data_IF_600208524673
#
_entry.id   IF_600208524673
#
_cell.length_a   1.000
_cell.length_b   1.000
_cell.length_c   1.000
_cell.angle_alpha   90.00
_cell.angle_beta   90.00
_cell.angle_gamma   90.00
#
_symmetry.space_group_name_H-M   'P 1'
#
loop_
_entity.id
_entity.type
_entity.pdbx_description
1 polymer ?
#
# COMPACT_ATOMS: atom_id res chain seq x y z
N UNK A 1 2.23 -24.68 44.89
CA UNK A 1 2.80 -23.54 45.66
C UNK A 1 4.49 -24.39 46.41
N UNK A 2 5.12 -24.12 46.01
CA UNK A 2 6.48 -24.49 46.76
C UNK A 2 7.83 -23.77 46.44
N UNK A 3 7.92 -23.23 47.45
CA UNK A 3 8.82 -22.25 48.40
C UNK A 3 10.33 -22.28 47.45
N UNK A 4 10.95 -20.95 47.28
CA UNK A 4 11.97 -20.59 47.01
C UNK A 4 13.41 -20.60 47.99
N UNK A 5 14.68 -21.28 48.20
CA UNK A 5 15.30 -20.07 48.86
C UNK A 5 16.85 -20.38 47.79
N UNK A 6 17.55 -19.82 46.97
CA UNK A 6 18.63 -19.28 47.37
C UNK A 6 19.70 -19.30 48.72
N UNK A 7 21.02 -20.21 47.98
CA UNK A 7 22.32 -19.44 48.90
C UNK A 7 23.24 -19.73 48.04
N UNK A 8 23.66 -18.20 47.40
CA UNK A 8 24.96 -18.12 47.14
C UNK A 8 25.81 -18.24 47.88
N UNK A 9 27.05 -19.13 48.12
CA UNK A 9 28.45 -19.11 48.39
C UNK A 9 29.49 -19.05 47.41
N UNK A 10 30.20 -17.97 47.51
CA UNK A 10 31.62 -17.32 46.65
C UNK A 10 32.66 -18.40 46.76
N UNK A 11 33.41 -18.59 45.49
CA UNK A 11 34.50 -19.27 45.27
C UNK A 11 35.14 -19.33 44.29
N UNK A 12 36.13 -18.72 44.45
CA UNK A 12 37.61 -18.61 43.95
C UNK A 12 37.61 -18.44 42.24
N UNK A 13 38.17 -16.95 42.17
CA UNK A 13 39.45 -16.78 41.06
C UNK A 13 40.38 -18.26 40.22
N UNK A 14 39.90 -17.98 39.41
CA UNK A 14 41.09 -19.02 38.64
C UNK A 14 40.87 -17.79 36.94
N UNK A 15 41.90 -17.05 36.74
CA UNK A 15 41.92 -16.10 35.53
C UNK A 15 42.57 -17.27 34.81
N UNK A 16 42.64 -17.49 33.66
CA UNK A 16 43.16 -18.25 32.60
C UNK A 16 42.79 -17.23 31.25
N UNK A 17 43.91 -16.08 30.93
CA UNK A 17 43.87 -15.79 30.39
C UNK A 17 44.75 -16.60 28.92
N UNK A 18 44.28 -17.07 28.26
CA UNK A 18 45.23 -17.72 26.77
C UNK A 18 44.89 -16.91 25.92
N UNK A 19 46.00 -16.03 25.74
CA UNK A 19 46.48 -15.18 24.46
C UNK A 19 47.48 -15.43 23.82
N UNK A 20 47.69 -16.37 23.05
CA UNK A 20 49.49 -16.01 22.41
C UNK A 20 49.51 -15.07 21.45
N UNK A 21 50.95 -14.38 22.06
CA UNK A 21 51.32 -12.91 21.35
C UNK A 21 51.41 -13.63 19.15
N UNK A 22 50.76 -13.17 18.46
CA UNK A 22 51.11 -12.86 17.07
C UNK A 22 52.00 -11.58 16.74
N UNK A 23 53.12 -11.69 17.55
CA UNK A 23 53.91 -10.11 16.87
C UNK A 23 54.27 -10.54 15.36
N UNK A 24 54.06 -10.19 14.26
CA UNK A 24 55.20 -10.32 13.03
C UNK A 24 54.49 -9.29 12.08
N UNK A 25 54.39 -8.02 12.13
CA UNK A 25 54.64 -6.78 11.46
C UNK A 25 55.29 -7.42 10.80
N UNK A 26 54.47 -7.57 9.09
CA UNK A 26 54.93 -6.91 7.71
C UNK A 26 53.88 -6.42 7.12
N UNK A 27 54.25 -5.41 6.70
CA UNK A 27 53.89 -4.36 5.61
C UNK A 27 54.43 -4.39 4.85
N UNK A 28 52.79 -4.75 3.81
CA UNK A 28 52.92 -4.96 2.36
C UNK A 28 52.22 -3.94 1.64
N UNK A 29 51.78 -2.97 1.73
CA UNK A 29 50.88 -2.30 0.26
C UNK A 29 51.33 -2.90 -0.63
N UNK A 30 50.85 -4.09 -1.19
CA UNK A 30 50.95 -4.28 -2.90
C UNK A 30 49.69 -4.39 -3.66
N UNK A 31 49.65 -3.67 -4.25
CA UNK A 31 48.35 -3.50 -5.19
C UNK A 31 47.98 -4.94 -6.05
N UNK A 32 46.68 -5.20 -5.94
CA UNK A 32 46.58 -6.04 -7.37
C UNK A 32 45.76 -5.81 -8.41
N UNK A 33 46.09 -5.31 -9.44
CA UNK A 33 46.16 -5.23 -10.94
C UNK A 33 44.96 -5.03 -11.58
N UNK A 34 44.65 -3.88 -12.05
CA UNK A 34 43.60 -4.08 -13.21
C UNK A 34 43.53 -5.06 -13.80
N UNK A 35 42.38 -5.79 -13.30
CA UNK A 35 41.49 -6.56 -14.19
C UNK A 35 39.64 -5.94 -14.49
N UNK A 36 39.50 -6.20 -15.86
CA UNK A 36 38.37 -5.52 -16.49
C UNK A 36 37.27 -6.74 -15.91
N UNK A 37 36.37 -6.73 -14.67
CA UNK A 37 35.10 -7.46 -14.86
C UNK A 37 33.99 -6.37 -15.62
N UNK A 38 33.18 -7.09 -16.12
CA UNK A 38 32.55 -6.12 -16.97
C UNK A 38 30.84 -6.77 -16.48
N UNK A 39 31.19 -5.67 -15.23
CA UNK A 39 29.66 -5.27 -14.66
C UNK A 39 28.39 -5.62 -15.21
N UNK A 40 28.23 -6.89 -15.16
CA UNK A 40 26.36 -6.83 -15.09
C UNK A 40 25.82 -5.80 -14.22
N UNK A 41 24.96 -4.71 -14.50
CA UNK A 41 24.66 -4.07 -13.78
C UNK A 41 23.27 -4.64 -13.07
N UNK A 42 23.77 -4.91 -11.48
CA UNK A 42 22.44 -5.18 -10.35
C UNK A 42 21.49 -4.40 -10.81
N UNK A 43 20.44 -4.90 -10.50
CA UNK A 43 18.70 -4.46 -11.12
C UNK A 43 19.10 -3.33 -9.63
N UNK A 44 19.40 -2.38 -9.54
CA UNK A 44 19.27 -1.57 -8.51
C UNK A 44 18.05 -1.68 -8.17
N UNK A 45 17.60 -2.05 -6.78
CA UNK A 45 16.15 -1.85 -6.00
C UNK A 45 15.63 -0.45 -5.64
N UNK A 46 14.90 -0.20 -7.23
CA UNK A 46 14.27 1.49 -7.01
C UNK A 46 13.62 1.39 -5.61
N UNK A 47 14.46 2.39 -5.32
CA UNK A 47 13.99 3.09 -3.77
C UNK A 47 12.38 3.30 -4.35
N UNK A 48 11.25 3.27 -3.44
CA UNK A 48 10.38 3.96 -4.12
C UNK A 48 10.08 5.56 -3.84
N UNK A 49 9.87 5.98 -4.65
CA UNK A 49 10.20 7.38 -4.72
C UNK A 49 8.77 8.55 -4.12
N UNK A 50 9.00 9.41 -3.67
CA UNK A 50 8.27 10.09 -3.16
C UNK A 50 7.71 11.60 -4.20
N UNK A 51 6.08 11.24 -4.02
CA UNK A 51 5.54 11.72 -5.30
C UNK A 51 4.41 13.04 -4.67
N UNK A 52 3.43 13.65 -5.05
CA UNK A 52 2.10 14.38 -4.88
C UNK A 52 0.93 14.38 -6.00
N UNK A 53 0.92 13.07 -6.12
CA UNK A 53 -0.27 12.82 -7.07
C UNK A 53 -1.76 12.68 -6.45
N UNK A 54 -2.44 13.75 -7.27
CA UNK A 54 -4.07 13.45 -6.66
C UNK A 54 -4.62 13.06 -7.66
N UNK A 55 -5.64 11.55 -7.06
CA UNK A 55 -6.82 11.14 -8.26
C UNK A 55 -8.13 11.31 -7.26
N UNK A 56 -9.00 11.32 -8.02
CA UNK A 56 -10.45 11.18 -7.74
C UNK A 56 -11.02 9.52 -7.46
N UNK A 57 -11.81 9.41 -6.62
CA UNK A 57 -12.70 8.20 -6.40
C UNK A 57 -14.00 8.20 -6.55
N UNK A 58 -15.08 7.01 -6.78
CA UNK A 58 -16.31 7.43 -6.57
C UNK A 58 -16.92 5.81 -6.60
N UNK A 59 -17.83 5.48 -5.63
CA UNK A 59 -18.39 4.50 -5.25
C UNK A 59 -19.82 4.52 -5.53
N UNK A 60 -20.29 3.62 -6.38
CA UNK A 60 -22.01 3.91 -6.56
C UNK A 60 -22.40 2.41 -5.96
N UNK A 61 -23.60 2.48 -5.27
CA UNK A 61 -24.14 0.95 -4.81
C UNK A 61 -26.14 1.55 -5.48
N UNK A 62 -26.00 0.65 -5.89
CA UNK A 62 -27.72 0.32 -6.71
C UNK A 62 -28.03 1.91 -7.40
N UNK A 63 -27.00 2.33 -8.09
CA UNK A 63 -26.93 3.63 -8.55
C UNK A 63 -26.60 5.11 -7.57
N UNK A 64 -26.52 4.85 -6.19
CA UNK A 64 -26.32 5.81 -5.19
C UNK A 64 -25.35 6.11 -4.97
N UNK A 65 -24.44 7.35 -5.13
CA UNK A 65 -23.15 7.55 -4.76
C UNK A 65 -23.15 7.17 -3.65
N UNK A 66 -21.63 6.66 -3.11
CA UNK A 66 -21.06 6.65 -1.69
C UNK A 66 -20.60 7.93 -1.34
N UNK A 67 -21.01 8.28 0.34
CA UNK A 67 -19.89 9.30 0.57
C UNK A 67 -19.17 8.82 1.73
N UNK A 68 -18.04 10.07 2.00
CA UNK A 68 -16.88 9.70 2.99
C UNK A 68 -16.70 10.51 3.58
N UNK A 69 -17.78 11.15 4.14
CA UNK A 69 -17.47 12.50 5.32
C UNK A 69 -17.15 12.21 7.11
N UNK A 70 -17.21 10.83 6.99
CA UNK A 70 -17.38 10.38 8.63
C UNK A 70 -15.46 10.35 8.59
N UNK A 71 -14.95 10.80 9.83
CA UNK A 71 -13.96 10.81 9.84
C UNK A 71 -12.91 9.45 10.06
N UNK A 72 -13.65 8.28 10.18
CA UNK A 72 -13.60 6.67 10.07
C UNK A 72 -12.53 6.28 9.30
N UNK A 73 -12.77 7.46 8.00
CA UNK A 73 -11.81 7.55 6.32
C UNK A 73 -11.09 8.22 6.26
N UNK A 74 -10.58 9.07 7.29
CA UNK A 74 -9.76 10.14 6.75
C UNK A 74 -7.94 10.17 7.32
N UNK A 75 -6.70 10.24 6.54
CA UNK A 75 -5.81 10.31 7.28
C UNK A 75 -5.50 8.50 7.74
N UNK A 76 -5.79 7.79 7.00
CA UNK A 76 -5.31 6.33 7.49
C UNK A 76 -4.11 5.84 7.01
N UNK A 77 -3.21 6.34 6.07
CA UNK A 77 -2.01 5.92 6.00
C UNK A 77 -1.27 7.01 5.25
N UNK A 78 0.02 7.25 5.93
CA UNK A 78 0.85 8.54 4.91
C UNK A 78 0.85 8.22 4.07
N UNK A 79 1.50 7.17 3.12
CA UNK A 79 1.47 6.89 1.72
C UNK A 79 0.32 7.25 0.45
N UNK A 80 -1.03 6.78 1.33
CA UNK A 80 -1.94 7.45 0.26
C UNK A 80 -3.37 7.51 0.84
N UNK A 81 -3.77 8.27 1.09
CA UNK A 81 -5.29 9.13 1.75
C UNK A 81 -6.40 9.96 1.13
N UNK A 82 -7.19 9.75 1.95
CA UNK A 82 -8.20 10.83 1.89
C UNK A 82 -8.36 12.09 3.09
N UNK A 83 -8.70 13.28 3.04
CA UNK A 83 -8.94 14.22 3.54
C UNK A 83 -10.24 14.50 3.84
N UNK A 84 -10.72 14.90 5.21
CA UNK A 84 -12.17 15.67 5.40
C UNK A 84 -12.37 16.89 4.36
N UNK A 85 -11.53 17.52 4.25
CA UNK A 85 -12.08 18.69 3.51
C UNK A 85 -12.52 18.38 1.94
N UNK A 86 -11.86 17.31 1.16
CA UNK A 86 -12.44 16.85 -0.29
C UNK A 86 -12.75 15.15 -0.32
N UNK A 87 -13.08 14.60 0.38
CA UNK A 87 -13.22 12.66 0.49
C UNK A 87 -13.12 11.94 -0.71
N UNK A 88 -13.30 12.79 -1.70
CA UNK A 88 -13.11 12.36 -2.69
C UNK A 88 -11.83 12.14 -3.87
N UNK A 89 -11.11 12.96 -3.11
CA UNK A 89 -9.13 12.76 -3.51
C UNK A 89 -8.48 12.19 -3.19
N UNK A 90 -8.51 11.15 -3.34
CA UNK A 90 -7.30 10.74 -3.09
C UNK A 90 -6.00 11.39 -3.36
N UNK A 91 -5.20 11.35 -2.30
CA UNK A 91 -3.88 12.17 -2.09
C UNK A 91 -2.97 10.67 -1.62
N UNK A 92 -1.68 10.60 -2.99
CA UNK A 92 -0.68 9.76 -3.02
C UNK A 92 0.70 10.82 -3.07
N UNK A 93 1.39 10.12 -2.13
CA UNK A 93 2.69 10.25 -1.51
C UNK A 93 3.82 9.56 -1.90
N UNK A 94 3.55 8.99 -1.83
CA UNK A 94 4.32 7.84 -2.48
C UNK A 94 4.53 6.55 -3.61
N UNK A 95 5.46 6.75 -4.93
CA UNK A 95 5.00 5.99 -6.06
C UNK A 95 4.70 4.88 -5.77
N UNK A 96 3.94 4.16 -6.91
CA UNK A 96 3.91 2.34 -7.08
C UNK A 96 2.52 2.26 -6.12
N UNK A 97 1.56 3.16 -5.20
CA UNK A 97 0.70 2.71 -5.07
C UNK A 97 -0.46 2.36 -5.74
N UNK A 98 -1.15 1.40 -5.60
CA UNK A 98 -2.30 0.64 -6.33
C UNK A 98 -3.71 1.78 -5.81
N UNK A 99 -4.83 1.13 -6.27
CA UNK A 99 -5.98 1.70 -5.95
C UNK A 99 -6.02 0.72 -5.13
N UNK A 100 -5.52 -0.94 -5.11
CA UNK A 100 -6.27 -1.34 -3.80
C UNK A 100 -5.23 -1.14 -2.81
N UNK A 101 -3.72 -1.04 -2.85
CA UNK A 101 -2.99 -0.19 -1.34
C UNK A 101 -3.91 1.05 -0.58
N UNK A 102 -4.71 1.92 -1.38
CA UNK A 102 -5.80 2.88 -1.04
C UNK A 102 -6.79 2.01 -0.52
N UNK A 103 -7.53 0.91 -0.77
CA UNK A 103 -8.91 0.66 -0.23
C UNK A 103 -8.76 -0.10 0.96
N UNK A 104 -7.31 -0.63 1.08
CA UNK A 104 -6.85 -1.26 1.80
C UNK A 104 -6.82 -0.05 3.38
N UNK A 105 -6.83 0.65 2.79
CA UNK A 105 -6.60 1.74 4.10
C UNK A 105 -8.02 1.53 5.22
N UNK A 106 -8.94 2.10 4.17
CA UNK A 106 -10.14 2.15 4.73
C UNK A 106 -10.82 1.42 4.74
N UNK A 107 -12.28 1.06 6.29
CA UNK A 107 -12.62 0.03 6.78
C UNK A 107 -13.41 -0.86 6.04
N UNK A 108 -13.03 -1.08 5.46
CA UNK A 108 -13.72 -1.83 4.10
C UNK A 108 -12.95 -3.39 3.70
N UNK A 109 -14.09 -4.15 3.31
CA UNK A 109 -13.55 -4.69 1.74
C UNK A 109 -13.77 -4.81 0.61
N UNK A 110 -12.45 -5.05 -0.22
CA UNK A 110 -12.95 -4.53 -1.38
C UNK A 110 -12.54 -5.85 -2.50
N UNK A 111 -12.53 -6.40 -3.21
CA UNK A 111 -12.16 -7.48 -4.28
C UNK A 111 -12.92 -7.22 -5.38
N UNK A 112 -12.63 -8.33 -6.56
CA UNK A 112 -13.29 -8.43 -7.85
C UNK A 112 -15.26 -8.62 -8.18
N UNK A 113 -15.47 -8.99 -6.95
CA UNK A 113 -17.04 -9.61 -6.81
C UNK A 113 -17.60 -9.04 -5.46
N UNK A 114 -16.69 -8.27 -4.64
CA UNK A 114 -17.64 -7.65 -3.37
C UNK A 114 -17.09 -6.85 -3.08
N UNK A 115 -18.05 -6.18 -2.50
CA UNK A 115 -17.63 -5.02 -1.97
C UNK A 115 -18.68 -4.82 -0.34
N UNK A 116 -17.39 -4.96 0.49
CA UNK A 116 -18.07 -4.80 2.35
C UNK A 116 -17.78 -3.25 2.79
N UNK A 117 -18.47 -2.10 3.11
CA UNK A 117 -18.64 -1.26 3.38
C UNK A 117 -18.24 -0.84 5.23
N UNK A 118 -18.20 0.72 5.43
CA UNK A 118 -17.27 0.40 6.79
C UNK A 118 -18.54 0.80 8.00
N UNK A 119 -19.92 -0.02 7.92
CA UNK A 119 -21.41 0.00 8.01
C UNK A 119 -21.45 -1.64 7.86
N UNK A 120 -20.39 -2.00 7.53
CA UNK A 120 -20.40 -3.83 7.43
C UNK A 120 -21.85 -4.18 6.19
N UNK A 121 -22.08 -3.66 4.95
CA UNK A 121 -22.77 -3.92 4.52
C UNK A 121 -22.41 -4.84 3.11
N UNK A 122 -22.61 -5.47 2.63
CA UNK A 122 -22.03 -6.23 1.75
C UNK A 122 -22.58 -6.23 0.50
N UNK A 123 -22.23 -6.21 -0.41
CA UNK A 123 -22.52 -5.98 -1.92
C UNK A 123 -21.62 -7.09 -2.79
N UNK A 124 -21.62 -8.07 -3.17
CA UNK A 124 -21.25 -9.41 -4.24
C UNK A 124 -21.62 -9.32 -5.49
N UNK A 125 -21.01 -9.75 -6.37
CA UNK A 125 -21.64 -10.16 -7.95
C UNK A 125 -22.64 -11.28 -7.03
N UNK A 126 -23.79 -11.33 -8.11
CA UNK A 126 -25.01 -12.04 -8.38
C UNK A 126 -25.13 -12.35 -10.09
N UNK A 127 -26.23 -12.75 -10.08
CA UNK A 127 -26.75 -12.87 -11.80
C UNK A 127 -27.11 -11.68 -12.02
N UNK A 128 -28.08 -10.79 -11.57
CA UNK A 128 -28.79 -9.88 -11.23
C UNK A 128 -27.75 -8.66 -11.19
N UNK A 129 -26.61 -8.31 -10.32
CA UNK A 129 -25.92 -7.19 -10.11
C UNK A 129 -24.64 -7.72 -9.98
N UNK A 130 -23.56 -6.62 -10.53
CA UNK A 130 -22.09 -7.02 -10.83
C UNK A 130 -21.56 -5.62 -10.04
N UNK A 131 -20.37 -5.92 -10.09
CA UNK A 131 -19.30 -5.17 -9.64
C UNK A 131 -18.35 -4.21 -10.89
N UNK A 132 -18.74 -3.80 -11.33
CA UNK A 132 -17.64 -3.09 -12.05
C UNK A 132 -16.83 -1.94 -12.06
N UNK A 133 -15.48 -1.48 -12.52
CA UNK A 133 -14.37 -0.81 -12.42
C UNK A 133 -14.33 -0.41 -13.63
N UNK A 134 -14.08 1.64 -13.42
CA UNK A 134 -13.89 2.18 -14.64
C UNK A 134 -12.52 2.73 -14.17
N UNK A 135 -11.60 3.18 -14.86
CA UNK A 135 -10.62 3.84 -14.58
C UNK A 135 -10.67 4.95 -15.72
N UNK A 136 -10.62 6.12 -15.55
CA UNK A 136 -10.45 7.65 -16.23
C UNK A 136 -11.55 7.58 -17.71
N UNK A 137 -12.66 6.57 -17.20
CA UNK A 137 -13.97 6.24 -17.95
C UNK A 137 -14.18 4.99 -18.92
N UNK A 138 -13.06 4.29 -18.55
CA UNK A 138 -13.04 3.38 -19.37
C UNK A 138 -12.72 1.38 -18.43
N UNK A 139 -13.63 1.23 -18.72
CA UNK A 139 -14.06 -0.79 -17.97
C UNK A 139 -12.25 -0.97 -18.15
N UNK A 140 -12.09 -1.17 -16.57
CA UNK A 140 -10.99 -1.83 -16.25
C UNK A 140 -11.13 -2.80 -15.12
N UNK A 141 -11.39 -4.22 -15.38
CA UNK A 141 -10.96 -5.16 -14.65
C UNK A 141 -10.02 -5.37 -13.72
N UNK A 142 -9.00 -4.86 -13.61
CA UNK A 142 -7.69 -5.06 -12.71
C UNK A 142 -7.83 -3.99 -12.40
N UNK A 143 -8.64 -2.91 -12.31
CA UNK A 143 -8.47 -1.45 -11.44
C UNK A 143 -7.82 -1.40 -10.34
N UNK A 144 -8.01 -2.59 -9.59
CA UNK A 144 -7.42 -2.55 -7.96
C UNK A 144 -5.95 -3.03 -8.19
N UNK A 145 -5.40 -3.52 -9.09
CA UNK A 145 -4.04 -3.80 -9.20
C UNK A 145 -3.45 -2.85 -10.06
N UNK A 146 -4.11 -1.64 -10.17
CA UNK A 146 -3.12 -0.75 -11.00
C UNK A 146 -2.28 0.17 -10.31
N UNK A 147 -1.15 0.69 -10.39
CA UNK A 147 -0.44 1.71 -9.97
C UNK A 147 -1.80 3.23 -10.30
N UNK A 148 -1.76 4.34 -8.88
CA UNK A 148 -2.34 5.16 -9.08
C UNK A 148 -1.76 6.46 -9.88
N UNK A 149 -1.96 7.04 -10.63
CA UNK A 149 -1.38 7.95 -11.30
C UNK A 149 -1.97 9.84 -11.05
N UNK A 150 -1.49 10.30 -11.33
CA UNK A 150 -1.14 12.06 -11.23
C UNK A 150 -2.89 12.45 -11.87
N UNK A 151 -4.11 13.06 -11.92
CA UNK A 151 -5.21 13.29 -12.32
C UNK A 151 -6.53 11.72 -12.74
N UNK A 152 -5.76 10.76 -11.97
CA UNK A 152 -6.87 9.25 -12.44
C UNK A 152 -8.11 9.52 -11.71
N UNK A 153 -9.19 8.85 -12.32
CA UNK A 153 -10.48 8.93 -11.69
C UNK A 153 -11.13 7.58 -12.11
N UNK A 154 -11.22 6.79 -10.86
CA UNK A 154 -11.98 5.57 -10.61
C UNK A 154 -13.12 5.24 -10.24
N UNK A 155 -13.78 4.80 -10.64
CA UNK A 155 -15.33 4.72 -10.24
C UNK A 155 -15.59 2.97 -10.16
N UNK A 156 -16.01 2.81 -9.61
CA UNK A 156 -16.82 1.35 -8.66
C UNK A 156 -18.35 1.70 -8.44
N UNK A 157 -18.88 0.85 -9.74
CA UNK A 157 -20.21 0.42 -9.81
C UNK A 157 -20.79 -0.42 -9.04
N UNK A 158 -21.66 -0.61 -8.27
CA UNK A 158 -22.28 -1.77 -7.85
C UNK A 158 -23.70 -1.99 -8.52
N UNK A 159 -24.64 -3.09 -8.87
CA UNK A 159 -26.20 -3.17 -9.32
C UNK A 159 -26.17 -3.31 -10.83
N UNK A 160 -27.26 -3.40 -11.07
CA UNK A 160 -27.28 -3.83 -12.84
C UNK A 160 -27.78 -2.73 -13.21
N UNK A 161 -26.63 -1.68 -13.48
CA UNK A 161 -26.99 -0.46 -13.82
C UNK A 161 -26.40 -0.73 -15.78
N UNK A 162 -27.42 -0.43 -16.46
CA UNK A 162 -26.94 -0.53 -17.89
C UNK A 162 -26.17 0.66 -18.42
N UNK A 163 -25.82 0.29 -19.39
CA UNK A 163 -24.81 1.50 -20.17
C UNK A 163 -24.78 3.11 -20.13
N UNK A 164 -26.28 3.20 -19.90
CA UNK A 164 -27.12 4.92 -20.01
C UNK A 164 -26.70 5.22 -18.47
N UNK A 165 -26.79 4.43 -17.56
CA UNK A 165 -27.00 4.74 -16.02
C UNK A 165 -25.13 4.79 -15.56
N UNK A 166 -24.39 3.75 -15.91
CA UNK A 166 -22.83 3.54 -16.07
C UNK A 166 -22.00 5.08 -16.68
N UNK A 167 -22.39 5.28 -17.52
CA UNK A 167 -22.24 6.92 -18.48
C UNK A 167 -22.77 8.14 -17.53
N UNK A 168 -23.90 7.85 -16.75
CA UNK A 168 -24.11 9.43 -16.12
C UNK A 168 -23.42 9.42 -14.82
N UNK A 169 -23.16 8.13 -14.49
CA UNK A 169 -22.20 8.28 -12.84
C UNK A 169 -20.91 8.27 -13.22
N UNK A 170 -20.22 7.88 -14.28
CA UNK A 170 -19.16 8.55 -15.12
C UNK A 170 -19.06 10.19 -14.91
N UNK A 171 -19.48 10.59 -16.08
CA UNK A 171 -19.98 12.26 -15.97
C UNK A 171 -20.26 12.67 -15.55
N UNK A 172 -20.58 12.65 -14.45
CA UNK A 172 -20.75 13.11 -12.64
C UNK A 172 -19.85 13.20 -12.10
N UNK A 173 -18.51 12.81 -12.25
CA UNK A 173 -17.24 12.91 -11.76
C UNK A 173 -16.25 13.93 -12.20
N UNK A 174 -15.85 15.06 -11.59
CA UNK A 174 -15.25 15.92 -12.16
C UNK A 174 -14.08 14.87 -11.74
N UNK A 175 -12.92 15.90 -12.54
CA UNK A 175 -11.73 15.40 -12.55
C UNK A 175 -10.86 16.21 -11.29
N UNK A 176 -10.04 15.41 -10.73
CA UNK A 176 -9.07 16.08 -9.10
C UNK A 176 -8.60 17.34 -9.92
N UNK A 177 -8.37 18.55 -9.12
CA UNK A 177 -7.73 20.11 -8.99
C UNK A 177 -6.47 19.80 -8.97
#
# INVERSE_FOLDING_TARGET
MRKTYILIIIGFITVLVLIPIKLLFLNQTDSPKKTSAISTPSPALIAPKNVDYKARFAIFTNGTKRVFTAPMYHNLSEDVYIEASDPSVVHVKKEGKTWMNFFLTLPFKLDKNCLTTGTNETFCATPNSTLKFYLNGIKKEDLLLTPIKDGDVAVISYGSENETQIKSQLESIEKPQ
#
